data_IF_292631740562
#
_entry.id   IF_292631740562
#
_cell.length_a   1.000
_cell.length_b   1.000
_cell.length_c   1.000
_cell.angle_alpha   90.00
_cell.angle_beta   90.00
_cell.angle_gamma   90.00
#
_symmetry.space_group_name_H-M   'P 1'
#
loop_
_entity.id
_entity.type
_entity.pdbx_description
1 polymer ?
#
# COMPACT_ATOMS: atom_id res chain seq x y z
N UNK A 1 -18.00 -1.89 0.69
CA UNK A 1 -18.08 -1.30 2.21
C UNK A 1 -16.31 -0.95 1.72
N UNK A 2 -16.16 -0.12 2.22
CA UNK A 2 -14.55 0.66 2.13
C UNK A 2 -13.62 0.74 3.10
N UNK A 3 -12.82 0.04 3.51
CA UNK A 3 -11.68 -0.14 5.25
C UNK A 3 -10.42 0.12 4.49
N UNK A 4 -9.42 1.11 5.63
CA UNK A 4 -8.68 1.37 5.37
C UNK A 4 -7.38 0.91 6.75
N UNK A 5 -6.37 0.36 6.23
CA UNK A 5 -5.34 -0.45 7.42
C UNK A 5 -4.44 0.07 7.09
N UNK A 6 -4.00 1.24 8.28
CA UNK A 6 -3.37 2.32 9.03
C UNK A 6 -2.31 1.86 10.12
N UNK A 7 -1.08 2.61 10.32
CA UNK A 7 0.15 2.60 11.46
C UNK A 7 1.19 2.80 10.79
N UNK A 8 2.22 2.86 11.67
CA UNK A 8 3.78 3.01 11.26
C UNK A 8 4.13 1.83 10.60
N UNK A 9 5.73 2.39 9.61
CA UNK A 9 6.04 1.01 9.57
C UNK A 9 7.08 0.48 10.26
N UNK A 10 7.01 -0.94 10.15
CA UNK A 10 6.90 -2.24 10.72
C UNK A 10 5.43 -2.26 11.83
N UNK A 11 4.50 -2.13 11.73
CA UNK A 11 3.51 -2.37 12.42
C UNK A 11 2.88 -3.76 11.90
N UNK A 12 3.62 -4.53 10.87
CA UNK A 12 2.71 -5.55 10.21
C UNK A 12 1.34 -5.57 9.53
N UNK A 13 1.68 -4.56 8.62
CA UNK A 13 0.26 -4.05 8.16
C UNK A 13 -0.03 -5.10 6.48
N UNK A 14 1.31 -4.83 6.06
CA UNK A 14 1.40 -6.21 4.80
C UNK A 14 1.45 -7.22 5.17
N UNK A 15 1.55 -7.84 6.65
CA UNK A 15 1.12 -9.33 6.93
C UNK A 15 -0.31 -9.28 7.16
N UNK A 16 -0.85 -8.45 8.16
CA UNK A 16 -2.62 -8.49 8.35
C UNK A 16 -2.94 -8.34 6.83
N UNK A 17 -2.94 -7.75 5.69
CA UNK A 17 -3.58 -7.90 4.42
C UNK A 17 -3.18 -8.77 3.69
N UNK A 18 -2.22 -9.71 4.53
CA UNK A 18 -1.65 -11.03 3.46
C UNK A 18 -2.91 -11.69 4.43
N UNK A 19 -3.06 -12.06 5.47
CA UNK A 19 -4.26 -12.83 6.21
C UNK A 19 -5.81 -12.39 5.81
N UNK A 20 -6.15 -10.96 5.58
CA UNK A 20 -7.38 -11.43 5.16
C UNK A 20 -7.67 -11.35 3.73
N UNK A 21 -6.52 -11.36 2.87
CA UNK A 21 -7.49 -11.59 2.00
C UNK A 21 -7.66 -13.55 1.53
N UNK A 22 -7.16 -14.48 2.78
CA UNK A 22 -7.39 -15.39 2.66
C UNK A 22 -9.10 -15.28 3.35
N UNK A 23 -9.04 -14.45 4.76
CA UNK A 23 -10.31 -14.33 5.51
C UNK A 23 -11.44 -13.89 4.39
N UNK A 24 -11.14 -13.64 3.58
CA UNK A 24 -11.98 -12.45 3.07
C UNK A 24 -12.44 -12.99 1.25
N UNK A 25 -11.97 -13.88 1.24
CA UNK A 25 -11.87 -14.53 -0.40
C UNK A 25 -13.34 -14.91 -0.73
N UNK A 26 -14.27 -15.41 0.08
CA UNK A 26 -15.66 -15.13 -0.19
C UNK A 26 -16.39 -13.99 -0.66
N UNK A 27 -16.08 -13.33 0.28
CA UNK A 27 -16.23 -11.69 -0.31
C UNK A 27 -15.92 -11.03 -1.54
N UNK A 28 -15.06 -11.55 -2.29
CA UNK A 28 -14.80 -11.45 -3.04
C UNK A 28 -14.25 -9.56 -3.31
N UNK A 29 -13.17 -9.12 -2.13
CA UNK A 29 -12.92 -7.64 -2.16
C UNK A 29 -11.87 -7.45 -3.27
N UNK A 30 -11.91 -5.93 -3.39
CA UNK A 30 -10.48 -5.72 -4.09
C UNK A 30 -9.33 -5.20 -3.40
N UNK A 31 -8.41 -5.69 -3.65
CA UNK A 31 -6.77 -4.66 -2.70
C UNK A 31 -6.27 -3.82 -3.36
N UNK A 32 -5.97 -2.82 -2.90
CA UNK A 32 -5.23 -1.79 -3.17
C UNK A 32 -4.26 -1.38 -1.99
N UNK A 33 -2.98 -0.67 -2.12
CA UNK A 33 -1.93 -0.24 -1.35
C UNK A 33 -1.43 1.38 -1.99
N UNK A 34 -1.37 2.27 -1.15
CA UNK A 34 -0.36 3.35 -1.39
C UNK A 34 0.95 3.75 -0.78
N UNK A 35 1.79 4.18 -1.81
CA UNK A 35 1.15 5.29 -3.01
C UNK A 35 1.05 3.71 -3.97
N UNK A 36 -0.29 4.37 -5.14
CA UNK A 36 -0.70 3.54 -5.63
C UNK A 36 0.47 2.25 -6.89
N UNK A 37 -0.33 1.10 -7.64
CA UNK A 37 0.58 0.41 -8.49
C UNK A 37 1.33 1.39 -9.69
N UNK A 38 0.43 1.96 -9.89
CA UNK A 38 0.71 3.22 -11.10
C UNK A 38 2.49 3.46 -11.73
N UNK A 39 2.43 3.90 -12.65
CA UNK A 39 3.35 4.31 -13.43
C UNK A 39 4.00 5.44 -12.55
N UNK A 40 3.13 6.80 -11.50
CA UNK A 40 3.51 7.73 -11.07
C UNK A 40 3.41 7.11 -9.52
N UNK A 41 3.36 6.17 -8.74
CA UNK A 41 3.14 5.43 -7.33
C UNK A 41 4.45 5.04 -7.69
N UNK A 42 4.77 4.47 -8.80
CA UNK A 42 6.04 3.94 -8.96
C UNK A 42 7.48 5.39 -8.55
N UNK A 43 6.98 6.02 -9.59
CA UNK A 43 8.07 6.90 -9.56
C UNK A 43 8.21 7.79 -8.13
N UNK A 44 7.04 8.22 -6.87
CA UNK A 44 7.15 8.77 -5.94
C UNK A 44 7.65 7.89 -4.89
N UNK A 45 7.46 6.61 -5.25
CA UNK A 45 8.14 5.32 -3.86
C UNK A 45 9.72 5.62 -4.48
N UNK A 46 10.35 5.64 -5.44
CA UNK A 46 11.66 6.07 -6.19
C UNK A 46 12.36 7.07 -5.11
N UNK A 47 11.20 8.17 -5.72
CA UNK A 47 11.75 9.64 -5.41
C UNK A 47 11.86 9.47 -3.71
N UNK A 48 10.78 9.02 -3.05
CA UNK A 48 10.93 8.82 -1.40
C UNK A 48 12.48 8.29 -1.16
N UNK A 49 12.74 6.88 -1.36
CA UNK A 49 13.65 6.26 -1.67
C UNK A 49 15.13 7.07 -1.78
N UNK A 50 14.93 7.41 -2.85
CA UNK A 50 16.70 8.66 -3.22
C UNK A 50 16.54 9.81 -2.24
N UNK A 51 15.86 9.97 -1.82
CA UNK A 51 15.47 11.45 -1.31
C UNK A 51 15.44 12.92 -2.51
N UNK A 52 14.90 12.52 -3.61
CA UNK A 52 14.67 13.62 -4.51
C UNK A 52 13.59 14.49 -4.23
N UNK A 53 14.44 15.97 -4.51
CA UNK A 53 13.77 16.94 -4.04
C UNK A 53 12.63 17.05 -5.49
N UNK A 54 11.53 17.24 -5.21
CA UNK A 54 11.08 17.47 -6.58
C UNK A 54 10.97 18.52 -7.31
N UNK A 55 11.73 19.95 -6.84
CA UNK A 55 11.53 21.26 -7.25
C UNK A 55 12.94 22.15 -6.41
N UNK A 56 14.34 20.91 -6.72
CA UNK A 56 15.20 21.19 -6.87
C UNK A 56 16.03 20.73 -8.10
#
# INVERSE_FOLDING_TARGET
MLVTIEGIDGTGKSTLIEGLKTELADLNPVFTREPGSSWIGGAVRRGIKEEINPIA
#
